data_IF_312777060023
#
_entry.id   IF_312777060023
#
_cell.length_a   1.000
_cell.length_b   1.000
_cell.length_c   1.000
_cell.angle_alpha   90.00
_cell.angle_beta   90.00
_cell.angle_gamma   90.00
#
_symmetry.space_group_name_H-M   'P 1'
#
loop_
_entity.id
_entity.type
_entity.pdbx_description
1 polymer ?
#
# COMPACT_ATOMS: atom_id res chain seq x y z
N UNK A 1 -33.51 -5.82 16.44
CA UNK A 1 -33.37 -5.46 15.17
C UNK A 1 -32.46 -5.33 14.18
N UNK A 2 -32.05 -6.26 13.28
CA UNK A 2 -30.86 -6.30 12.78
C UNK A 2 -30.08 -5.51 11.27
N UNK A 3 -30.30 -4.24 11.88
CA UNK A 3 -29.55 -3.27 10.83
C UNK A 3 -29.12 -3.78 9.59
N UNK A 4 -29.18 -2.98 8.59
CA UNK A 4 -28.13 -3.50 7.47
C UNK A 4 -26.72 -3.17 7.75
N UNK A 5 -25.85 -4.49 7.84
CA UNK A 5 -24.41 -4.53 8.28
C UNK A 5 -23.68 -3.19 7.64
N UNK A 6 -23.94 -2.95 6.10
CA UNK A 6 -23.05 -1.60 5.68
C UNK A 6 -23.39 0.19 6.31
N UNK A 7 -24.45 -0.23 6.37
CA UNK A 7 -25.19 1.33 7.04
C UNK A 7 -24.50 1.09 8.67
N UNK A 8 -24.35 -0.12 9.49
CA UNK A 8 -24.30 -0.15 10.41
C UNK A 8 -22.74 0.07 10.96
N UNK A 9 -21.97 -0.29 10.06
CA UNK A 9 -20.22 -0.31 10.14
C UNK A 9 -20.23 0.94 9.59
N UNK A 10 -20.73 1.75 8.37
CA UNK A 10 -20.34 2.95 8.54
C UNK A 10 -20.64 3.96 9.42
N UNK A 11 -21.70 4.18 9.93
CA UNK A 11 -22.34 4.85 11.06
C UNK A 11 -21.04 4.51 12.51
N UNK A 12 -20.85 3.73 12.30
CA UNK A 12 -19.60 2.84 13.54
C UNK A 12 -18.19 3.98 12.94
N UNK A 13 -18.49 3.80 11.59
CA UNK A 13 -16.64 4.40 11.21
C UNK A 13 -16.58 5.72 11.14
N UNK A 14 -18.03 6.46 10.97
CA UNK A 14 -18.24 7.99 10.56
C UNK A 14 -17.96 8.78 11.75
N UNK A 15 -18.55 7.54 13.08
CA UNK A 15 -18.41 8.30 14.21
C UNK A 15 -17.21 8.19 15.11
N UNK A 16 -16.34 7.45 14.59
CA UNK A 16 -14.94 7.60 15.05
C UNK A 16 -13.99 8.78 14.42
N UNK A 17 -14.82 8.54 13.00
CA UNK A 17 -13.98 9.19 12.05
C UNK A 17 -14.04 10.79 12.33
N UNK A 18 -15.13 11.34 12.68
CA UNK A 18 -15.55 12.72 13.08
C UNK A 18 -14.56 12.99 14.13
N UNK A 19 -14.41 12.30 15.76
CA UNK A 19 -13.79 12.38 16.59
C UNK A 19 -12.71 12.19 16.12
N UNK A 20 -11.89 11.37 15.27
CA UNK A 20 -10.56 11.34 14.83
C UNK A 20 -9.57 12.48 13.87
N UNK A 21 -10.84 12.55 13.01
CA UNK A 21 -10.23 13.94 12.17
C UNK A 21 -9.87 15.35 12.54
N UNK A 22 -10.32 15.70 13.93
CA UNK A 22 -9.97 16.80 14.47
C UNK A 22 -8.77 16.75 15.39
N UNK A 23 -7.97 15.61 15.66
CA UNK A 23 -6.60 15.11 15.82
C UNK A 23 -5.85 15.03 14.57
N UNK A 24 -6.14 14.39 13.49
CA UNK A 24 -5.54 13.76 12.41
C UNK A 24 -4.05 14.64 11.91
N UNK A 25 -3.07 14.01 12.04
CA UNK A 25 -1.78 14.53 11.74
C UNK A 25 -1.42 15.79 12.89
N UNK A 26 -2.23 15.74 14.15
CA UNK A 26 -1.99 16.78 15.10
C UNK A 26 -0.38 16.83 15.65
N UNK A 27 0.06 17.73 15.42
CA UNK A 27 1.84 17.62 15.62
C UNK A 27 2.24 17.67 17.15
N UNK A 28 1.23 18.23 18.09
CA UNK A 28 1.00 18.23 19.25
C UNK A 28 1.01 16.84 20.09
N UNK A 29 -0.12 16.10 19.35
CA UNK A 29 -0.75 14.55 20.08
C UNK A 29 0.09 13.59 19.87
N UNK A 30 1.71 13.57 20.54
CA UNK A 30 2.48 12.48 20.66
C UNK A 30 2.07 11.14 20.56
N UNK A 31 1.88 10.81 19.51
CA UNK A 31 1.53 9.50 19.00
C UNK A 31 2.62 8.36 20.17
N UNK A 32 2.07 7.85 20.98
CA UNK A 32 2.55 6.49 21.64
C UNK A 32 3.64 5.81 21.40
N UNK A 33 2.56 5.20 20.12
CA UNK A 33 3.50 4.33 19.14
C UNK A 33 4.33 4.58 18.71
N UNK A 34 4.66 5.72 18.27
CA UNK A 34 5.75 7.00 17.63
C UNK A 34 6.98 6.69 18.94
N UNK A 35 6.56 7.21 19.92
CA UNK A 35 7.24 7.30 21.16
C UNK A 35 8.19 6.15 21.61
N UNK A 36 6.91 5.09 21.37
CA UNK A 36 7.52 3.63 21.80
C UNK A 36 8.74 2.97 21.06
N UNK A 37 8.25 3.55 19.28
CA UNK A 37 9.20 3.26 18.58
C UNK A 37 10.26 3.78 18.55
N UNK A 38 10.89 4.84 19.67
CA UNK A 38 12.08 5.55 19.58
C UNK A 38 12.73 5.16 20.85
N UNK A 39 12.12 4.13 21.83
CA UNK A 39 12.47 3.36 22.98
C UNK A 39 13.37 2.72 22.93
N UNK A 40 13.73 2.05 21.83
CA UNK A 40 14.76 0.78 21.83
C UNK A 40 15.62 1.08 23.07
N UNK A 41 15.63 -0.09 23.83
CA UNK A 41 17.00 -0.74 24.93
C UNK A 41 15.88 -0.71 26.11
N UNK A 42 14.83 -0.11 26.78
CA UNK A 42 14.59 -0.38 28.28
C UNK A 42 13.95 -1.54 28.21
N UNK A 43 14.19 -2.46 29.28
CA UNK A 43 13.76 -3.63 29.04
C UNK A 43 11.87 -3.60 29.96
N UNK A 44 11.74 -2.98 30.63
CA UNK A 44 10.51 -2.14 31.34
C UNK A 44 9.72 -2.47 30.90
N UNK A 45 9.73 -1.88 29.37
CA UNK A 45 8.81 -1.44 28.43
C UNK A 45 8.33 -2.73 27.22
N UNK A 46 9.11 -3.98 27.25
CA UNK A 46 8.99 -5.21 26.81
C UNK A 46 7.85 -5.87 26.94
N UNK A 47 7.07 -5.48 28.29
CA UNK A 47 5.43 -5.93 28.20
C UNK A 47 4.67 -5.20 27.78
N UNK A 48 5.32 -3.76 27.74
CA UNK A 48 4.29 -3.20 26.95
C UNK A 48 4.39 -3.42 25.58
N UNK A 49 5.66 -3.53 24.90
CA UNK A 49 5.84 -4.15 23.47
C UNK A 49 5.35 -5.04 22.91
N UNK A 50 5.24 -5.86 24.09
CA UNK A 50 4.20 -7.39 23.68
C UNK A 50 2.99 -7.31 23.24
N UNK A 51 2.49 -6.61 24.42
CA UNK A 51 1.01 -6.10 24.36
C UNK A 51 0.78 -5.31 23.48
N UNK A 52 1.88 -4.37 22.62
CA UNK A 52 1.72 -3.41 21.40
C UNK A 52 1.91 -4.12 19.94
N UNK A 53 3.14 -5.01 20.22
CA UNK A 53 3.12 -6.10 18.96
C UNK A 53 2.16 -7.33 18.30
N UNK A 54 2.01 -7.87 19.78
CA UNK A 54 0.67 -8.72 20.33
C UNK A 54 -0.84 -8.79 20.48
N UNK A 55 -1.19 -9.54 20.24
CA UNK A 55 -2.74 -9.25 20.76
C UNK A 55 -3.67 -7.88 20.72
N UNK A 56 -3.48 -7.99 19.15
CA UNK A 56 -4.12 -6.70 18.65
C UNK A 56 -3.70 -5.22 19.28
N UNK A 57 -2.54 -5.26 20.22
CA UNK A 57 -2.52 -3.74 20.89
C UNK A 57 -2.59 -2.72 20.02
N UNK A 58 -1.38 -2.66 19.35
CA UNK A 58 -1.54 -1.32 18.32
C UNK A 58 -2.79 -0.84 17.80
N UNK A 59 -4.06 -2.10 17.51
CA UNK A 59 -5.21 -1.23 16.79
C UNK A 59 -6.26 -1.13 18.21
N UNK A 60 -5.99 -1.74 19.16
CA UNK A 60 -6.79 -1.44 20.48
C UNK A 60 -6.56 0.09 20.97
N UNK A 61 -5.14 0.23 20.89
CA UNK A 61 -4.52 1.62 21.38
C UNK A 61 -5.16 2.41 20.05
N UNK A 62 -4.54 2.23 18.94
CA UNK A 62 -4.88 3.19 18.37
C UNK A 62 -6.44 3.54 18.54
N UNK A 63 -7.72 3.05 18.85
CA UNK A 63 -8.98 2.86 18.73
C UNK A 63 -9.60 3.43 20.37
N UNK A 64 -8.45 3.69 21.15
CA UNK A 64 -8.73 4.33 22.32
C UNK A 64 -8.17 5.47 22.04
N UNK A 65 -7.30 5.95 21.52
CA UNK A 65 -6.83 7.13 21.32
C UNK A 65 -7.71 8.21 20.82
N UNK A 66 -7.89 7.73 20.08
CA UNK A 66 -9.13 8.13 18.57
C UNK A 66 -8.13 9.51 18.09
N UNK A 67 -6.72 8.82 17.79
CA UNK A 67 -5.34 10.19 17.32
C UNK A 67 -4.90 9.67 16.39
N UNK A 68 -3.88 9.87 15.47
CA UNK A 68 -2.64 9.45 14.79
C UNK A 68 -2.76 9.54 13.11
N UNK A 69 -2.26 9.02 12.33
CA UNK A 69 -2.59 8.83 10.70
C UNK A 69 -2.91 8.01 10.23
N UNK A 70 -2.96 7.69 9.02
CA UNK A 70 -3.96 6.54 8.55
C UNK A 70 -3.90 5.71 8.66
N UNK A 71 -2.69 5.14 9.09
CA UNK A 71 -2.91 3.89 9.72
C UNK A 71 -3.37 3.45 10.60
N UNK A 72 -2.89 4.44 11.97
CA UNK A 72 -3.52 4.04 13.22
C UNK A 72 -4.92 4.66 13.10
N UNK A 73 -5.84 4.52 12.40
CA UNK A 73 -7.21 5.22 11.85
C UNK A 73 -7.48 3.32 11.03
N UNK A 74 -6.59 2.89 10.33
CA UNK A 74 -7.29 2.24 9.36
C UNK A 74 -7.57 0.49 10.75
N UNK A 75 -6.34 0.43 11.34
CA UNK A 75 -6.30 -0.23 11.93
C UNK A 75 -7.24 -0.41 13.25
N UNK A 76 -8.01 0.59 13.74
CA UNK A 76 -9.03 0.52 14.63
C UNK A 76 -9.81 0.64 14.22
N UNK A 77 -10.02 0.80 12.93
CA UNK A 77 -11.62 0.60 12.25
C UNK A 77 -11.82 -1.28 12.18
N UNK A 78 -10.37 -1.68 11.50
CA UNK A 78 -10.08 -2.96 11.49
C UNK A 78 -10.94 -3.56 12.64
N UNK A 79 -10.22 -3.27 13.58
CA UNK A 79 -10.55 -4.01 14.94
C UNK A 79 -12.19 -3.56 15.81
N UNK A 80 -12.45 -2.10 15.55
CA UNK A 80 -13.38 -1.95 16.27
C UNK A 80 -14.76 -3.04 14.95
N UNK A 81 -15.02 -2.63 14.10
CA UNK A 81 -15.85 -3.64 13.12
C UNK A 81 -15.64 -5.26 13.08
N UNK A 82 -14.42 -5.17 13.15
CA UNK A 82 -14.47 -7.28 13.44
C UNK A 82 -14.87 -7.52 14.80
N UNK A 83 -14.33 -6.79 15.80
CA UNK A 83 -14.88 -7.10 17.49
C UNK A 83 -16.09 -7.20 17.75
N UNK A 84 -17.15 -6.10 16.92
CA UNK A 84 -18.38 -5.70 17.45
C UNK A 84 -19.35 -6.68 16.18
N UNK A 85 -19.19 -6.93 14.77
CA UNK A 85 -19.92 -6.79 14.07
C UNK A 85 -19.43 -8.27 13.28
N UNK A 86 -18.21 -9.19 13.54
CA UNK A 86 -17.91 -9.83 13.12
C UNK A 86 -17.56 -10.32 11.10
N UNK A 87 -17.45 -8.86 11.04
CA UNK A 87 -17.57 -8.77 9.84
C UNK A 87 -15.54 -8.91 9.10
N UNK A 88 -15.47 -9.61 8.26
CA UNK A 88 -14.34 -9.76 7.49
C UNK A 88 -13.37 -8.34 7.21
N UNK A 89 -12.71 -7.79 7.68
CA UNK A 89 -11.80 -6.79 7.23
C UNK A 89 -10.34 -7.07 7.08
N UNK A 90 -9.78 -6.06 6.35
CA UNK A 90 -8.58 -6.05 5.82
C UNK A 90 -7.55 -4.23 5.80
N UNK A 91 -6.73 -4.42 6.09
CA UNK A 91 -5.76 -2.66 5.84
C UNK A 91 -5.32 -3.10 4.60
N UNK A 92 -5.30 -1.86 3.74
CA UNK A 92 -5.30 -1.49 2.05
C UNK A 92 -4.75 -0.26 2.22
N UNK A 93 -3.46 -0.62 1.61
CA UNK A 93 -2.13 0.76 1.11
C UNK A 93 -2.59 0.93 0.26
N UNK A 94 -1.64 2.33 -0.34
CA UNK A 94 -1.33 3.08 -1.89
C UNK A 94 -0.16 2.66 -1.76
N UNK A 95 0.41 2.53 -2.92
CA UNK A 95 1.55 2.76 -3.33
C UNK A 95 2.15 3.68 -4.56
N UNK A 96 3.28 4.35 -4.44
CA UNK A 96 3.00 5.80 -5.07
C UNK A 96 2.63 6.78 -4.43
N UNK A 97 1.78 6.76 -3.28
CA UNK A 97 1.15 8.15 -2.45
C UNK A 97 0.73 7.23 -0.69
N UNK A 98 1.51 7.41 -0.21
CA UNK A 98 1.62 7.35 1.51
C UNK A 98 -0.26 6.86 1.96
N UNK A 99 -0.46 6.12 1.72
CA UNK A 99 -2.52 6.50 2.64
C UNK A 99 -2.58 4.88 2.74
N UNK A 100 -3.27 4.81 3.85
CA UNK A 100 -3.72 3.48 4.22
C UNK A 100 -5.00 3.65 4.49
N UNK A 101 -5.94 2.72 4.17
CA UNK A 101 -7.47 2.55 4.84
C UNK A 101 -8.23 1.33 4.87
N UNK A 102 -9.13 1.51 5.43
CA UNK A 102 -10.11 0.03 5.92
C UNK A 102 -10.69 -0.29 4.82
N UNK A 103 -10.56 -1.94 4.68
CA UNK A 103 -11.81 -2.43 3.75
C UNK A 103 -12.30 -3.13 4.52
N UNK A 104 -14.33 -3.40 4.42
CA UNK A 104 -14.78 -3.95 4.91
C UNK A 104 -16.09 -4.83 4.41
N UNK A 105 -15.62 -6.12 3.99
CA UNK A 105 -16.39 -7.16 3.53
C UNK A 105 -17.82 -7.36 4.14
N UNK A 106 -18.73 -7.00 3.29
CA UNK A 106 -20.47 -6.95 3.52
C UNK A 106 -21.00 -7.48 2.15
N UNK A 107 -22.05 -8.14 2.68
CA UNK A 107 -23.20 -8.67 1.28
C UNK A 107 -21.89 -9.16 0.24
N UNK A 108 -21.23 -10.22 0.29
CA UNK A 108 -20.74 -10.76 -0.70
C UNK A 108 -19.47 -9.31 -1.57
N UNK A 109 -19.52 -8.13 -1.33
CA UNK A 109 -18.48 -7.11 -1.64
C UNK A 109 -17.28 -6.81 -0.86
N UNK A 110 -16.19 -6.27 -1.25
CA UNK A 110 -15.27 -5.53 0.00
C UNK A 110 -15.76 -3.93 -0.33
N UNK A 111 -15.70 -3.39 0.61
CA UNK A 111 -15.98 -1.40 0.40
C UNK A 111 -15.17 -1.13 1.24
N UNK A 112 -14.80 0.25 0.67
CA UNK A 112 -13.75 1.36 1.18
C UNK A 112 -14.21 2.20 1.53
N UNK A 113 -13.38 2.09 3.31
CA UNK A 113 -13.93 2.87 4.21
C UNK A 113 -12.72 4.14 5.17
N UNK A 114 -12.17 4.72 3.81
CA UNK A 114 -11.37 5.72 3.59
C UNK A 114 -12.22 7.29 4.45
N UNK A 115 -12.63 7.43 5.50
CA UNK A 115 -13.21 8.41 6.27
C UNK A 115 -11.96 9.86 5.97
N UNK A 116 -10.56 9.12 6.56
CA UNK A 116 -9.81 10.53 6.51
C UNK A 116 -9.54 11.22 5.36
N UNK A 117 -9.68 10.76 4.08
CA UNK A 117 -8.97 11.03 2.58
C UNK A 117 -9.80 11.20 1.91
N UNK A 118 -9.89 10.14 1.09
CA UNK A 118 -10.91 9.28 -0.27
C UNK A 118 -12.40 9.52 -0.33
N UNK A 119 -12.84 8.65 0.90
CA UNK A 119 -14.36 8.15 0.79
C UNK A 119 -14.63 9.36 2.08
N UNK A 120 -14.73 10.37 2.59
CA UNK A 120 -15.33 10.89 3.53
C UNK A 120 -16.49 10.87 3.93
N UNK A 121 -17.45 10.88 3.26
CA UNK A 121 -19.05 10.95 3.17
C UNK A 121 -19.78 9.46 2.68
N UNK A 122 -19.61 8.75 2.63
CA UNK A 122 -19.90 7.48 2.20
C UNK A 122 -19.20 6.12 2.35
N UNK A 123 -19.10 4.72 2.20
CA UNK A 123 -18.41 3.81 1.66
C UNK A 123 -18.35 3.17 0.29
N UNK A 124 -17.77 2.74 -0.17
CA UNK A 124 -17.39 3.08 -1.87
C UNK A 124 -17.17 1.46 -1.87
N UNK A 125 -18.23 1.30 -2.78
CA UNK A 125 -17.79 -0.33 -3.25
C UNK A 125 -15.91 -0.60 -4.19
N UNK A 126 -15.48 -1.47 -3.65
CA UNK A 126 -14.26 -1.16 -4.50
C UNK A 126 -13.85 -1.50 -5.63
N UNK A 127 -14.63 -2.51 -6.42
CA UNK A 127 -14.77 -2.28 -7.82
C UNK A 127 -15.18 -0.74 -8.59
N UNK A 128 -16.04 -0.08 -7.40
CA UNK A 128 -16.11 1.34 -8.46
C UNK A 128 -15.02 2.26 -8.19
N UNK A 129 -14.09 2.32 -6.99
CA UNK A 129 -13.26 2.79 -6.71
C UNK A 129 -12.44 3.97 -7.66
N UNK A 130 -11.79 3.08 -8.57
CA UNK A 130 -11.46 3.77 -9.72
C UNK A 130 -12.29 4.69 -10.39
N UNK A 131 -13.23 4.78 -10.90
CA UNK A 131 -14.43 5.52 -11.16
C UNK A 131 -14.50 6.93 -9.98
N UNK A 132 -15.30 6.58 -8.87
CA UNK A 132 -15.45 7.37 -7.63
C UNK A 132 -14.29 8.70 -7.75
N UNK A 133 -13.09 7.90 -7.41
CA UNK A 133 -11.59 9.13 -7.57
C UNK A 133 -11.39 9.82 -8.52
N UNK A 134 -11.80 9.01 -9.85
CA UNK A 134 -11.68 10.56 -11.33
C UNK A 134 -12.89 11.17 -10.98
N UNK A 135 -14.22 10.95 -10.59
CA UNK A 135 -14.90 12.16 -10.53
C UNK A 135 -15.28 13.09 -9.91
N UNK A 136 -14.45 12.67 -8.37
CA UNK A 136 -14.02 13.39 -7.25
C UNK A 136 -12.75 14.33 -8.10
N UNK A 137 -12.40 13.94 -8.60
CA UNK A 137 -10.78 14.99 -9.28
C UNK A 137 -10.24 14.62 -8.54
N UNK A 138 -9.87 13.68 -8.01
CA UNK A 138 -8.53 13.89 -6.50
C UNK A 138 -6.90 13.87 -7.44
N UNK A 139 -6.38 15.08 -6.63
CA UNK A 139 -5.51 15.15 -8.25
C UNK A 139 -4.17 14.13 -7.61
N UNK A 140 -4.50 13.68 -6.76
CA UNK A 140 -3.30 12.55 -6.17
C UNK A 140 -4.05 11.30 -6.72
N UNK A 141 -4.61 10.94 -7.19
CA UNK A 141 -5.56 9.36 -7.87
C UNK A 141 -4.61 9.10 -8.94
N UNK A 142 -3.70 9.99 -9.47
CA UNK A 142 -2.80 9.92 -10.55
C UNK A 142 -1.54 9.06 -9.60
N UNK A 143 -1.38 9.61 -8.52
CA UNK A 143 -0.23 8.70 -7.76
C UNK A 143 -0.77 7.18 -7.32
N UNK A 144 -1.61 6.73 -7.22
CA UNK A 144 -1.99 5.34 -7.22
C UNK A 144 -2.00 4.80 -7.89
N UNK A 145 -0.42 3.98 -8.23
CA UNK A 145 0.32 2.89 -8.88
C UNK A 145 -0.09 1.28 -8.58
N UNK A 146 -0.12 1.39 -7.32
CA UNK A 146 -0.69 0.12 -6.39
C UNK A 146 -1.22 0.51 -5.64
N UNK A 147 -2.38 -1.17 -5.28
CA UNK A 147 -3.00 -0.92 -3.91
C UNK A 147 -3.01 -2.16 -3.48
N UNK A 148 -2.36 -2.95 -2.18
CA UNK A 148 -2.26 -3.63 -1.50
C UNK A 148 -2.42 -4.19 -0.50
N UNK A 149 -2.97 -5.30 0.47
CA UNK A 149 -3.29 -6.03 1.53
C UNK A 149 -1.58 -4.83 2.14
N UNK A 150 -1.91 -4.68 3.76
CA UNK A 150 -0.85 -4.42 4.13
C UNK A 150 -0.17 -5.18 4.60
N UNK A 151 -0.57 -6.65 4.86
CA UNK A 151 0.17 -7.69 5.19
C UNK A 151 -0.37 -8.58 4.21
N UNK A 152 1.23 -8.98 3.66
CA UNK A 152 0.90 -9.64 2.08
C UNK A 152 -0.11 -9.48 0.77
N UNK A 153 -0.35 -10.86 -0.02
CA UNK A 153 -1.00 -10.75 -0.63
C UNK A 153 -0.85 -10.18 -2.29
N UNK A 154 -1.50 -10.06 -3.19
CA UNK A 154 -1.05 -9.32 -4.57
C UNK A 154 -2.09 -8.68 -4.33
N UNK A 155 -1.68 -7.68 -5.73
CA UNK A 155 -2.20 -6.21 -6.16
C UNK A 155 -3.79 -6.53 -6.03
N UNK A 156 -4.29 -5.32 -5.44
CA UNK A 156 -6.01 -5.16 -6.01
C UNK A 156 -6.17 -4.48 -6.82
N UNK A 157 -5.54 -3.77 -7.43
CA UNK A 157 -5.90 -2.52 -8.57
C UNK A 157 -7.24 -3.40 -9.69
N UNK A 158 -7.08 -4.17 -9.75
CA UNK A 158 -8.09 -4.90 -10.33
C UNK A 158 -9.03 -4.59 -10.15
N UNK A 159 -9.49 -5.03 -8.52
CA UNK A 159 -10.36 -5.18 -7.64
C UNK A 159 -11.03 -3.83 -7.39
N UNK A 160 -9.69 -3.02 -7.92
CA UNK A 160 -10.55 -1.53 -7.37
C UNK A 160 -11.01 -0.94 -8.69
N UNK A 161 -11.33 -1.39 -9.89
CA UNK A 161 -11.26 -1.11 -11.05
C UNK A 161 -10.95 0.06 -11.62
N UNK A 162 -8.85 -0.36 -11.49
CA UNK A 162 -8.51 0.14 -12.41
C UNK A 162 -7.51 -0.78 -13.63
N UNK A 163 -7.96 -0.30 -14.62
CA UNK A 163 -7.40 -0.92 -15.81
C UNK A 163 -5.93 -0.68 -14.86
N UNK A 164 -5.36 -2.55 -15.75
CA UNK A 164 -4.01 -2.94 -15.18
C UNK A 164 -3.36 -3.75 -16.85
N UNK A 165 -1.73 -3.72 -16.82
CA UNK A 165 -1.43 -4.46 -18.24
C UNK A 165 -0.22 -4.80 -17.19
N UNK A 166 0.42 -5.68 -18.04
CA UNK A 166 1.82 -6.67 -17.89
C UNK A 166 2.80 -6.11 -18.33
N UNK A 167 4.07 -5.53 -17.69
CA UNK A 167 5.31 -4.86 -18.09
C UNK A 167 5.77 -6.71 -17.92
N UNK A 168 6.88 -7.30 -19.09
CA UNK A 168 7.48 -8.15 -19.37
C UNK A 168 9.18 -7.36 -19.15
N UNK A 169 9.71 -7.85 -18.29
CA UNK A 169 11.47 -7.27 -17.85
C UNK A 169 12.38 -8.46 -18.46
N UNK A 170 12.94 -8.23 -19.28
CA UNK A 170 14.42 -9.02 -19.75
C UNK A 170 15.46 -8.43 -19.23
N UNK A 171 16.11 -8.85 -18.22
CA UNK A 171 17.49 -8.83 -18.24
C UNK A 171 18.59 -9.31 -18.72
N UNK A 172 19.60 -8.09 -19.24
CA UNK A 172 20.82 -8.58 -20.24
C UNK A 172 21.95 -8.35 -20.20
N UNK A 173 23.15 -9.01 -19.88
CA UNK A 173 24.15 -9.11 -19.47
C UNK A 173 24.94 -9.95 -19.96
N UNK A 174 26.30 -9.69 -20.53
CA UNK A 174 27.06 -10.25 -21.30
C UNK A 174 28.08 -11.09 -20.59
N UNK A 175 27.82 -12.62 -20.48
CA UNK A 175 28.70 -13.71 -20.27
C UNK A 175 28.41 -14.31 -18.40
N UNK A 176 26.95 -13.92 -18.36
CA UNK A 176 26.73 -14.24 -17.15
C UNK A 176 25.72 -15.59 -17.31
N UNK A 177 26.09 -16.69 -15.84
CA UNK A 177 25.54 -17.95 -16.17
C UNK A 177 23.65 -17.96 -15.13
N UNK A 178 23.82 -17.01 -14.34
CA UNK A 178 22.22 -16.39 -13.66
C UNK A 178 22.10 -15.09 -13.00
N UNK A 179 20.75 -14.72 -13.36
CA UNK A 179 20.76 -13.19 -13.14
C UNK A 179 19.35 -13.57 -12.16
N UNK A 180 18.94 -14.31 -11.75
CA UNK A 180 18.31 -14.74 -10.38
C UNK A 180 18.33 -13.82 -8.95
N UNK A 181 19.49 -13.45 -9.25
CA UNK A 181 20.43 -12.47 -7.95
C UNK A 181 19.82 -11.46 -8.21
N UNK A 182 19.47 -10.91 -9.21
CA UNK A 182 19.19 -9.07 -9.63
C UNK A 182 17.78 -9.22 -8.58
N UNK A 183 17.85 -7.86 -8.69
CA UNK A 183 16.43 -7.40 -8.08
C UNK A 183 16.52 -6.09 -9.14
N UNK A 184 15.12 -6.23 -9.04
CA UNK A 184 14.29 -5.55 -10.32
C UNK A 184 13.27 -4.47 -9.56
N UNK A 185 12.92 -3.37 -9.24
CA UNK A 185 12.55 -2.21 -8.59
C UNK A 185 12.34 -1.23 -9.93
N UNK A 186 10.19 -1.23 -9.76
CA UNK A 186 9.57 -0.38 -10.44
C UNK A 186 8.93 0.65 -9.80
N UNK A 187 9.75 2.17 -10.08
CA UNK A 187 9.26 3.29 -9.50
C UNK A 187 8.40 4.24 -10.19
N UNK A 188 6.96 5.08 -9.51
CA UNK A 188 6.48 5.67 -10.40
C UNK A 188 7.36 6.99 -10.56
N UNK A 189 7.07 7.42 -11.91
CA UNK A 189 7.98 8.66 -12.75
C UNK A 189 7.80 9.70 -12.31
N UNK A 190 6.51 10.13 -11.57
CA UNK A 190 6.05 11.45 -11.30
C UNK A 190 6.13 12.30 -9.68
N UNK A 191 7.22 13.03 -9.89
CA UNK A 191 7.88 13.42 -8.61
C UNK A 191 6.93 14.21 -7.64
N UNK A 192 5.37 14.17 -7.94
CA UNK A 192 4.51 14.55 -7.03
C UNK A 192 3.92 13.75 -6.10
N UNK A 193 4.61 12.61 -6.40
CA UNK A 193 3.83 11.11 -5.60
C UNK A 193 4.96 10.97 -4.44
N UNK A 194 4.52 10.79 -3.30
CA UNK A 194 5.32 10.38 -2.15
C UNK A 194 6.29 8.96 -1.97
N UNK A 195 5.95 8.31 -2.24
CA UNK A 195 6.56 7.02 -2.62
C UNK A 195 6.70 6.21 -3.90
N UNK A 196 7.70 6.80 -4.45
CA UNK A 196 8.09 6.34 -5.60
C UNK A 196 8.49 4.98 -5.69
N UNK A 197 8.93 4.33 -5.11
CA UNK A 197 8.99 3.01 -5.29
C UNK A 197 7.02 1.90 -4.76
N UNK A 198 7.33 1.38 -6.24
CA UNK A 198 6.00 0.35 -6.56
C UNK A 198 5.93 -1.01 -6.28
N UNK A 199 6.89 -1.54 -6.47
CA UNK A 199 6.98 -3.03 -6.42
C UNK A 199 8.26 -3.49 -7.16
N UNK A 200 9.08 -4.65 -6.61
CA UNK A 200 10.31 -5.19 -6.74
C UNK A 200 10.25 -6.91 -6.86
N UNK A 201 10.56 -7.12 -7.35
CA UNK A 201 10.76 -8.85 -7.88
C UNK A 201 12.52 -8.99 -8.50
N UNK A 202 12.85 -10.14 -7.66
CA UNK A 202 13.93 -11.07 -8.50
C UNK A 202 13.52 -11.72 -10.22
N UNK A 203 14.17 -11.63 -10.99
CA UNK A 203 13.77 -12.53 -11.69
C UNK A 203 14.19 -14.10 -11.84
N UNK A 204 13.53 -14.70 -13.03
CA UNK A 204 14.26 -15.67 -13.12
C UNK A 204 15.98 -15.97 -13.31
N UNK A 205 16.27 -17.50 -13.47
CA UNK A 205 17.44 -17.57 -13.85
C UNK A 205 17.87 -16.97 -15.39
N UNK A 206 16.99 -17.09 -15.91
CA UNK A 206 17.22 -16.42 -17.30
C UNK A 206 16.99 -14.99 -17.49
N UNK A 207 17.37 -13.83 -16.24
CA UNK A 207 16.62 -12.60 -16.00
C UNK A 207 15.45 -12.03 -16.91
N UNK A 208 14.56 -12.65 -16.49
CA UNK A 208 13.10 -12.91 -17.00
C UNK A 208 12.22 -12.54 -15.50
N UNK A 209 11.38 -11.51 -15.53
CA UNK A 209 10.81 -11.25 -14.56
C UNK A 209 9.21 -10.16 -15.11
N UNK A 210 8.11 -10.05 -14.13
CA UNK A 210 7.01 -9.39 -14.87
C UNK A 210 6.34 -8.57 -14.06
N UNK A 211 5.30 -7.41 -14.18
CA UNK A 211 4.88 -6.76 -13.13
C UNK A 211 3.22 -6.58 -13.70
N UNK A 212 2.19 -6.78 -13.21
CA UNK A 212 0.99 -6.54 -12.72
C UNK A 212 0.81 -4.70 -12.90
N UNK A 213 0.82 -3.80 -13.32
CA UNK A 213 0.72 -2.67 -12.88
C UNK A 213 -0.24 -1.89 -13.63
N UNK A 214 -1.17 -0.31 -13.09
CA UNK A 214 -1.63 0.32 -13.93
C UNK A 214 -1.42 1.04 -14.86
N UNK A 215 -2.43 1.11 -16.15
CA UNK A 215 -2.46 1.97 -16.78
C UNK A 215 -2.45 3.43 -17.14
N UNK A 216 -1.78 3.65 -18.20
CA UNK A 216 -1.68 5.30 -17.99
C UNK A 216 -0.80 6.01 -16.74
N UNK A 217 0.05 5.17 -16.64
CA UNK A 217 1.46 5.94 -15.42
C UNK A 217 2.69 5.63 -16.44
N UNK A 218 2.92 6.66 -15.88
CA UNK A 218 4.91 6.46 -16.55
C UNK A 218 5.76 5.66 -15.38
N UNK A 219 6.84 4.53 -15.42
CA UNK A 219 7.39 3.89 -14.53
C UNK A 219 8.99 3.91 -14.76
N UNK A 220 9.52 4.12 -14.20
CA UNK A 220 10.96 4.09 -14.24
C UNK A 220 11.10 2.32 -13.72
N UNK A 221 12.03 1.38 -14.12
CA UNK A 221 12.31 0.54 -14.15
C UNK A 221 13.56 0.43 -13.80
N UNK A 222 14.55 -0.41 -12.52
CA UNK A 222 15.80 0.35 -11.99
C UNK A 222 15.91 -1.59 -12.07
N UNK A 223 16.95 -2.30 -12.56
CA UNK A 223 17.42 -3.52 -12.13
C UNK A 223 19.19 -3.37 -11.46
N UNK A 224 19.42 -3.92 -10.15
CA UNK A 224 20.34 -3.84 -9.59
C UNK A 224 20.95 -5.68 -9.57
N UNK A 225 21.83 -5.67 -9.86
CA UNK A 225 23.17 -7.34 -9.70
C UNK A 225 24.01 -6.20 -9.24
N UNK A 226 24.57 -6.74 -7.83
CA UNK A 226 25.42 -6.99 -6.68
C UNK A 226 26.21 -8.45 -6.74
N UNK A 227 27.47 -8.70 -7.62
CA UNK A 227 27.70 -9.50 -7.46
C UNK A 227 29.11 -9.54 -6.04
N UNK A 228 29.34 -11.04 -5.86
CA UNK A 228 30.08 -10.90 -4.52
C UNK A 228 31.81 -10.85 -5.18
N UNK A 229 32.22 -9.90 -3.76
CA UNK A 229 33.44 -8.82 -3.76
C UNK A 229 33.65 -7.78 -4.54
N UNK A 230 33.39 -7.51 -5.93
CA UNK A 230 33.99 -6.26 -6.48
C UNK A 230 32.87 -5.83 -7.54
N UNK A 231 31.66 -6.11 -8.03
CA UNK A 231 31.11 -5.62 -9.11
C UNK A 231 29.36 -4.95 -8.98
N UNK A 232 29.07 -4.13 -8.83
CA UNK A 232 27.95 -3.56 -8.41
C UNK A 232 27.45 -3.49 -10.32
N UNK A 233 26.35 -3.31 -10.54
CA UNK A 233 25.75 -3.17 -12.16
C UNK A 233 24.63 -2.86 -11.95
N UNK A 234 23.96 -1.83 -12.74
CA UNK A 234 22.94 -1.20 -12.49
C UNK A 234 22.22 -0.85 -14.00
N UNK A 235 21.08 -1.25 -14.34
CA UNK A 235 20.60 -1.07 -15.84
C UNK A 235 19.12 0.11 -15.35
N UNK A 236 18.65 0.77 -16.19
CA UNK A 236 17.11 1.28 -16.14
C UNK A 236 16.48 1.31 -16.96
N UNK A 237 15.35 1.82 -17.48
CA UNK A 237 14.30 1.92 -18.51
C UNK A 237 13.40 2.14 -17.66
N UNK A 238 12.93 3.63 -18.61
CA UNK A 238 11.48 4.28 -18.70
C UNK A 238 10.68 4.03 -19.49
N UNK A 239 9.22 3.63 -18.63
CA UNK A 239 8.18 3.46 -20.04
C UNK A 239 6.96 4.05 -19.45
N UNK A 240 6.49 4.26 -20.48
CA UNK A 240 4.77 4.40 -20.38
C UNK A 240 4.10 3.54 -20.72
N UNK A 241 3.34 3.33 -19.61
CA UNK A 241 2.28 2.15 -20.04
C UNK A 241 0.94 2.41 -20.46
N UNK A 242 0.43 1.63 -21.89
CA UNK A 242 -0.86 1.58 -22.16
C UNK A 242 -1.23 0.97 -21.93
N UNK A 243 -2.67 0.44 -23.08
CA UNK A 243 -3.62 -0.76 -22.48
C UNK A 243 -2.84 -1.99 -23.14
N UNK A 244 -1.79 -1.86 -23.51
CA UNK A 244 -1.42 -2.95 -24.19
C UNK A 244 -0.42 -3.70 -23.20
N UNK A 245 0.29 -5.06 -23.13
CA UNK A 245 1.41 -5.98 -22.63
C UNK A 245 2.51 -5.04 -23.08
N UNK A 246 3.56 -4.58 -22.34
CA UNK A 246 4.96 -4.14 -23.21
C UNK A 246 5.64 -5.22 -22.67
N UNK A 247 7.14 -5.00 -23.46
CA UNK A 247 8.42 -5.83 -23.36
C UNK A 247 9.48 -4.50 -23.29
N UNK A 248 10.30 -4.87 -22.13
CA UNK A 248 11.01 -4.35 -21.83
C UNK A 248 12.71 -5.01 -21.47
N UNK A 249 13.14 -4.52 -22.77
CA UNK A 249 14.53 -4.96 -22.47
C UNK A 249 15.35 -4.12 -21.55
N UNK A 250 16.94 -4.56 -20.51
CA UNK A 250 17.57 -3.36 -19.59
C UNK A 250 18.80 -4.48 -19.54
N UNK A 251 19.64 -3.58 -19.75
CA UNK A 251 21.07 -4.22 -20.28
C UNK A 251 21.35 -3.72 -18.87
N UNK A 252 22.20 -4.35 -18.29
CA UNK A 252 23.14 -4.19 -17.18
C UNK A 252 24.53 -3.50 -16.92
N UNK A 253 24.78 -2.63 -16.68
CA UNK A 253 26.33 -2.01 -16.96
C UNK A 253 27.18 -2.01 -15.79
N UNK A 254 28.67 -2.11 -15.63
CA UNK A 254 28.92 -2.01 -14.88
C UNK A 254 29.16 -0.59 -13.92
N UNK A 255 29.14 -0.77 -12.66
CA UNK A 255 29.17 0.67 -11.97
C UNK A 255 30.22 0.25 -11.28
N UNK A 256 31.73 1.53 -11.52
CA UNK A 256 32.90 1.65 -10.43
C UNK A 256 32.30 2.20 -9.09
#
# INVERSE_FOLDING_TARGET
MKGDPLLVSWNLTNAYGKDYLSTYHAKDNPNPARKLANFCINPMYYLIYDYYFYNSGYSKVSLLKQTGSCGEFSQAIIYLINSTMDLPTRSVHFFGLDHEFPEIYVNDDWYIFDYTYTTQGYPVKAEDYAQYINEKKCKESRCIADIKPRIGGDSLLAAHGFNTTIINVQLKKWDYPSLDTANVKLYTNDNNCSFPLVKQKNPDKNGFCNFSVRTGISYLIVAEYNEFFFSNFIGFKEIKTINSTEFVEITLHHTK
#
